data_IF_054990498181
#
_entry.id   IF_054990498181
#
_cell.length_a   1.000
_cell.length_b   1.000
_cell.length_c   1.000
_cell.angle_alpha   90.00
_cell.angle_beta   90.00
_cell.angle_gamma   90.00
#
_symmetry.space_group_name_H-M   'P 1'
#
loop_
_entity.id
_entity.type
_entity.pdbx_description
1 polymer ?
#
# COMPACT_ATOMS: atom_id res chain seq x y z
N UNK A 1 3.86 20.94 -17.46
CA UNK A 1 2.78 19.88 -17.35
C UNK A 1 1.88 20.61 -16.05
N UNK A 2 0.12 21.04 -16.32
CA UNK A 2 -0.67 21.32 -15.17
C UNK A 2 -1.58 19.44 -15.55
N UNK A 3 -1.77 19.61 -14.28
CA UNK A 3 -2.59 18.08 -14.34
C UNK A 3 -3.93 18.12 -13.69
N UNK A 4 -4.01 19.42 -12.66
CA UNK A 4 -5.28 19.61 -12.44
C UNK A 4 -6.26 19.62 -13.27
N UNK A 5 -7.57 19.28 -12.44
CA UNK A 5 -8.71 18.98 -13.23
C UNK A 5 -8.56 18.03 -14.18
N UNK A 6 -7.72 17.22 -14.62
CA UNK A 6 -7.90 16.01 -15.33
C UNK A 6 -8.45 14.71 -14.81
N UNK A 7 -8.34 14.07 -15.65
CA UNK A 7 -8.68 12.47 -15.41
C UNK A 7 -7.55 11.75 -14.78
N UNK A 8 -6.33 11.86 -15.13
CA UNK A 8 -5.26 11.60 -14.32
C UNK A 8 -4.81 12.27 -12.82
N UNK A 9 -5.26 13.57 -12.81
CA UNK A 9 -5.32 14.06 -11.02
C UNK A 9 -6.09 13.12 -11.01
N UNK A 10 -7.65 12.75 -10.89
CA UNK A 10 -8.72 11.64 -10.74
C UNK A 10 -7.76 10.41 -10.07
N UNK A 11 -7.01 9.44 -11.13
CA UNK A 11 -6.68 8.85 -11.08
C UNK A 11 -5.60 8.37 -10.16
N UNK A 12 -5.00 9.21 -9.90
CA UNK A 12 -3.54 9.51 -8.88
C UNK A 12 -4.00 9.35 -7.73
N UNK A 13 -5.40 10.37 -7.38
CA UNK A 13 -5.76 10.70 -6.25
C UNK A 13 -6.38 9.10 -5.77
N UNK A 14 -7.05 8.94 -6.98
CA UNK A 14 -7.86 6.86 -6.62
C UNK A 14 -6.44 6.08 -6.33
N UNK A 15 -5.40 6.16 -7.14
CA UNK A 15 -4.38 5.41 -6.73
C UNK A 15 -3.41 5.72 -5.34
N UNK A 16 -3.59 6.77 -5.17
CA UNK A 16 -2.58 6.99 -3.58
C UNK A 16 -4.01 6.55 -2.47
N UNK A 17 -4.95 6.64 -2.52
CA UNK A 17 -6.22 6.04 -1.57
C UNK A 17 -6.00 4.23 -1.65
N UNK A 18 -6.15 4.52 -2.96
CA UNK A 18 -5.83 2.13 -2.81
C UNK A 18 -4.53 1.89 -2.38
N UNK A 19 -3.16 2.45 -2.77
CA UNK A 19 -2.15 2.01 -2.14
C UNK A 19 -1.84 2.15 -0.50
N UNK A 20 -2.99 3.39 0.16
CA UNK A 20 -3.09 3.70 1.62
C UNK A 20 -3.84 2.31 1.79
N UNK A 21 -4.94 1.77 1.39
CA UNK A 21 -5.91 0.96 1.85
C UNK A 21 -4.88 -0.58 2.10
N UNK A 22 -4.34 -0.70 0.57
CA UNK A 22 -3.54 -1.99 0.62
C UNK A 22 -2.03 -2.42 1.69
N UNK A 23 -1.82 -1.26 1.81
CA UNK A 23 -1.06 -0.79 2.91
C UNK A 23 -1.08 -1.67 4.54
N UNK A 24 -2.24 -1.01 4.59
CA UNK A 24 -3.28 -1.34 6.16
C UNK A 24 -3.43 -2.70 6.15
N UNK A 25 -3.95 -3.42 5.17
CA UNK A 25 -4.09 -4.86 5.21
C UNK A 25 -3.19 -6.15 5.03
N UNK A 26 -1.86 -5.37 4.41
CA UNK A 26 -0.80 -6.29 4.10
C UNK A 26 -0.52 -6.22 5.58
N UNK A 27 -0.48 -4.93 6.49
CA UNK A 27 0.25 -5.19 7.69
C UNK A 27 -0.59 -5.69 8.98
N UNK A 28 -1.70 -5.78 8.74
CA UNK A 28 -2.82 -6.76 9.28
C UNK A 28 -2.70 -8.18 9.01
N UNK A 29 -2.61 -8.40 8.24
CA UNK A 29 -2.45 -9.69 7.36
C UNK A 29 -0.60 -9.95 8.00
N UNK A 30 0.37 -9.60 8.01
CA UNK A 30 1.43 -9.78 8.43
C UNK A 30 1.18 -9.91 10.14
N UNK A 31 0.13 -9.07 10.77
CA UNK A 31 0.37 -9.15 12.23
C UNK A 31 -0.42 -10.71 12.82
N UNK A 32 -1.58 -10.96 11.61
CA UNK A 32 -2.68 -12.31 11.67
C UNK A 32 -1.75 -13.89 11.61
N UNK A 33 -0.79 -13.68 10.58
CA UNK A 33 0.23 -14.64 10.21
C UNK A 33 1.48 -14.49 11.48
N UNK A 34 1.84 -13.72 11.92
CA UNK A 34 2.67 -13.84 13.21
C UNK A 34 1.93 -14.37 14.38
N UNK A 35 0.58 -14.33 14.61
CA UNK A 35 -0.31 -14.83 15.92
C UNK A 35 0.12 -16.43 15.57
N UNK A 36 -0.60 -16.70 14.12
CA UNK A 36 -0.70 -18.31 13.72
C UNK A 36 0.90 -18.64 13.85
N UNK A 37 2.05 -18.42 14.06
CA UNK A 37 3.29 -18.97 14.33
C UNK A 37 4.00 -18.84 12.59
N UNK A 38 3.26 -18.61 11.26
CA UNK A 38 3.80 -18.05 10.21
C UNK A 38 4.40 -16.78 10.04
N UNK A 39 5.93 -17.12 10.74
CA UNK A 39 6.58 -16.17 10.56
C UNK A 39 7.00 -15.50 8.96
N UNK A 40 7.62 -16.63 8.42
CA UNK A 40 7.84 -16.34 6.93
C UNK A 40 7.06 -15.59 5.91
N UNK A 41 5.76 -15.59 6.28
CA UNK A 41 4.61 -15.06 5.47
C UNK A 41 4.32 -13.98 6.43
N UNK A 42 4.43 -13.92 7.87
CA UNK A 42 4.74 -12.43 8.04
C UNK A 42 5.26 -11.44 7.82
N UNK A 43 6.63 -11.63 7.32
CA UNK A 43 7.74 -10.72 6.39
C UNK A 43 7.25 -10.70 5.24
N UNK A 44 6.93 -11.44 4.49
CA UNK A 44 6.52 -11.36 3.18
C UNK A 44 5.20 -10.12 3.08
N UNK A 45 4.30 -10.25 3.91
CA UNK A 45 3.32 -9.54 4.03
C UNK A 45 3.90 -7.68 4.79
N UNK A 46 4.95 -7.70 5.25
CA UNK A 46 5.34 -6.87 5.83
C UNK A 46 6.63 -6.15 4.25
N UNK A 47 6.82 -6.94 3.97
CA UNK A 47 7.81 -6.71 3.03
C UNK A 47 6.65 -5.60 1.67
N UNK A 48 6.02 -6.40 1.54
CA UNK A 48 4.29 -5.85 0.46
C UNK A 48 4.04 -4.42 1.04
N UNK A 49 3.75 -4.44 2.54
CA UNK A 49 3.08 -3.09 2.86
C UNK A 49 4.32 -1.79 3.20
N UNK A 50 5.32 -2.19 3.49
CA UNK A 50 6.44 -1.39 2.50
C UNK A 50 6.29 -0.60 1.27
N UNK A 51 6.50 -2.06 0.52
CA UNK A 51 6.31 -1.61 -1.05
C UNK A 51 5.41 -0.64 -1.54
N UNK A 52 4.18 -0.64 -0.99
CA UNK A 52 2.55 0.19 -1.09
C UNK A 52 3.49 1.02 -0.74
N UNK A 53 4.18 1.76 0.99
CA UNK A 53 4.25 2.97 1.39
C UNK A 53 5.01 3.65 0.18
N UNK A 54 6.35 2.81 -0.38
CA UNK A 54 7.08 3.54 -1.69
C UNK A 54 6.20 3.58 -2.71
N UNK A 55 5.11 2.69 -3.42
CA UNK A 55 4.73 3.43 -4.35
C UNK A 55 3.60 4.75 -4.02
N UNK A 56 3.24 4.71 -3.14
CA UNK A 56 1.99 5.62 -2.65
C UNK A 56 3.05 7.20 -2.61
N UNK A 57 4.33 6.61 -2.28
CA UNK A 57 5.19 7.79 -2.28
C UNK A 57 5.37 8.77 -3.32
N UNK A 58 5.62 8.09 -4.43
CA UNK A 58 5.95 8.66 -5.72
C UNK A 58 4.64 9.21 -6.49
N UNK A 59 3.66 8.88 -5.92
CA UNK A 59 1.71 9.62 -6.47
C UNK A 59 1.86 11.06 -5.76
N UNK A 60 2.43 11.69 -5.20
CA UNK A 60 2.55 12.66 -4.74
C UNK A 60 3.90 13.55 -4.77
#
# INVERSE_FOLDING_TARGET
MNIKGTKTEKNLAAAFAGESQARNKYTYFASVARKEGFDQIAAIFEATANNEKEQRKALV
#
